data_IF_533017752118
#
_entry.id   IF_533017752118
#
_cell.length_a   1.000
_cell.length_b   1.000
_cell.length_c   1.000
_cell.angle_alpha   90.00
_cell.angle_beta   90.00
_cell.angle_gamma   90.00
#
_symmetry.space_group_name_H-M   'P 1'
#
loop_
_entity.id
_entity.type
_entity.pdbx_description
1 polymer ?
#
# COMPACT_ATOMS: atom_id res chain seq x y z
N UNK A 1 -4.71 -15.31 -16.43
CA UNK A 1 -5.84 -16.29 -15.96
C UNK A 1 -5.35 -16.70 -14.47
N UNK A 2 -5.59 -15.92 -13.55
CA UNK A 2 -5.29 -16.07 -12.42
C UNK A 2 -5.51 -14.51 -11.63
N UNK A 3 -6.66 -14.07 -11.70
CA UNK A 3 -6.92 -13.01 -10.29
C UNK A 3 -8.09 -13.27 -9.91
N UNK A 4 -7.88 -13.51 -8.80
CA UNK A 4 -9.50 -13.67 -8.14
C UNK A 4 -9.10 -14.70 -6.56
N UNK A 5 -9.77 -15.36 -5.93
CA UNK A 5 -9.94 -16.35 -4.74
C UNK A 5 -9.09 -17.77 -5.63
N UNK A 6 -9.05 -18.03 -6.40
CA UNK A 6 -8.92 -19.17 -6.68
C UNK A 6 -7.38 -19.19 -6.86
N UNK A 7 -6.78 -17.94 -7.58
CA UNK A 7 -4.95 -17.51 -7.16
C UNK A 7 -4.93 -17.74 -5.94
N UNK A 8 -5.25 -17.12 -5.04
CA UNK A 8 -5.05 -17.46 -3.51
C UNK A 8 -4.92 -18.56 -3.49
N UNK A 9 -6.04 -19.66 -3.66
CA UNK A 9 -5.94 -21.05 -2.71
C UNK A 9 -5.36 -22.15 -3.54
N UNK A 10 -4.60 -21.57 -4.76
CA UNK A 10 -3.45 -22.36 -5.48
C UNK A 10 -2.02 -21.97 -5.23
N UNK A 11 -1.90 -20.62 -4.43
CA UNK A 11 -0.41 -20.38 -4.42
C UNK A 11 -0.38 -20.57 -2.93
N UNK A 12 -1.58 -20.70 -1.58
CA UNK A 12 -1.65 -21.76 -0.51
C UNK A 12 -1.16 -22.90 -0.43
N UNK A 13 -1.97 -23.75 -1.94
CA UNK A 13 -1.78 -25.24 -1.89
C UNK A 13 0.08 -25.28 -2.05
N UNK A 14 0.88 -24.64 -3.05
CA UNK A 14 1.80 -24.34 -3.51
C UNK A 14 2.61 -24.15 -2.69
N UNK A 15 2.41 -23.12 -1.02
CA UNK A 15 3.38 -22.94 -0.39
C UNK A 15 3.41 -23.98 0.79
N UNK A 16 2.26 -24.40 0.98
CA UNK A 16 2.33 -25.76 1.37
C UNK A 16 2.82 -26.94 1.22
N UNK A 17 2.79 -27.06 -0.11
CA UNK A 17 3.47 -28.26 -0.64
C UNK A 17 5.22 -27.76 -0.61
N UNK A 18 5.90 -26.77 -1.12
CA UNK A 18 6.98 -26.24 -0.65
C UNK A 18 7.61 -26.95 0.89
N UNK A 19 6.25 -26.21 1.92
CA UNK A 19 6.78 -26.46 3.44
C UNK A 19 6.95 -28.10 3.60
N UNK A 20 5.78 -29.07 3.68
CA UNK A 20 6.14 -29.92 3.24
C UNK A 20 7.30 -30.77 2.71
N UNK A 21 7.94 -30.17 1.29
CA UNK A 21 8.63 -30.74 0.91
C UNK A 21 9.95 -30.75 1.48
N UNK A 22 10.24 -29.04 2.09
CA UNK A 22 11.51 -28.84 2.92
C UNK A 22 11.39 -29.54 4.22
N UNK A 23 10.27 -29.61 4.92
CA UNK A 23 10.23 -30.90 6.09
C UNK A 23 10.52 -32.19 5.88
N UNK A 24 10.06 -32.98 4.68
CA UNK A 24 10.67 -34.35 3.94
C UNK A 24 12.48 -34.43 3.53
N UNK A 25 12.77 -33.10 3.64
CA UNK A 25 14.59 -33.03 3.29
C UNK A 25 14.84 -32.37 4.31
N UNK A 26 14.12 -32.41 5.89
CA UNK A 26 14.83 -32.11 7.39
C UNK A 26 15.62 -30.43 6.45
N UNK A 27 14.98 -29.62 6.16
CA UNK A 27 15.37 -28.55 5.47
C UNK A 27 14.19 -27.10 6.79
N UNK A 28 15.05 -26.05 6.94
CA UNK A 28 14.07 -24.96 7.46
C UNK A 28 13.34 -24.19 6.25
N UNK A 29 12.35 -24.42 6.41
CA UNK A 29 11.52 -23.34 5.62
C UNK A 29 10.82 -21.81 6.56
N UNK A 30 11.20 -20.89 5.60
CA UNK A 30 11.56 -20.88 4.22
C UNK A 30 13.16 -20.42 4.38
N UNK A 31 13.22 -20.88 3.17
CA UNK A 31 15.13 -20.68 3.27
C UNK A 31 15.42 -20.32 0.96
N UNK A 32 16.68 -20.02 0.87
CA UNK A 32 17.24 -19.16 0.06
C UNK A 32 16.87 -20.15 -1.22
N UNK A 33 16.58 -21.62 -1.09
CA UNK A 33 15.90 -22.53 -2.69
C UNK A 33 14.36 -22.09 -2.63
N UNK A 34 13.68 -22.04 -1.54
CA UNK A 34 12.35 -21.45 -1.77
C UNK A 34 12.14 -19.93 -2.25
N UNK A 35 12.87 -19.30 -1.55
CA UNK A 35 12.96 -17.65 -2.25
C UNK A 35 13.11 -17.86 -3.80
N UNK A 36 13.91 -18.48 -4.47
CA UNK A 36 14.34 -18.31 -5.63
C UNK A 36 13.47 -18.94 -6.06
N UNK A 37 12.51 -19.91 -5.91
CA UNK A 37 11.43 -20.75 -6.75
C UNK A 37 10.47 -19.49 -6.70
N UNK A 38 9.94 -19.35 -5.88
CA UNK A 38 9.04 -18.46 -5.58
C UNK A 38 9.09 -17.32 -6.38
N UNK A 39 10.12 -16.16 -6.39
CA UNK A 39 10.84 -15.43 -7.29
C UNK A 39 10.55 -15.54 -8.72
N UNK A 40 10.75 -16.65 -9.19
CA UNK A 40 10.59 -17.47 -10.70
C UNK A 40 9.26 -17.71 -11.05
N UNK A 41 8.30 -18.26 -9.87
CA UNK A 41 7.18 -18.10 -10.48
C UNK A 41 6.11 -16.90 -10.17
N UNK A 42 6.52 -16.03 -9.60
CA UNK A 42 6.11 -14.16 -9.99
C UNK A 42 6.45 -14.03 -10.99
N UNK A 43 7.75 -14.03 -10.89
CA UNK A 43 8.29 -13.51 -13.18
C UNK A 43 7.57 -14.54 -13.93
N UNK A 44 7.25 -15.37 -13.76
CA UNK A 44 6.76 -16.18 -14.79
C UNK A 44 4.61 -16.16 -14.69
N UNK A 45 4.10 -16.26 -13.83
CA UNK A 45 2.67 -16.16 -13.96
C UNK A 45 2.27 -14.99 -12.96
N UNK A 46 2.88 -13.84 -12.61
CA UNK A 46 2.26 -12.74 -12.09
C UNK A 46 2.92 -11.68 -12.56
N UNK A 47 4.04 -11.35 -13.78
CA UNK A 47 4.87 -10.28 -14.32
C UNK A 47 3.77 -8.88 -14.29
N UNK A 48 2.49 -9.39 -14.99
CA UNK A 48 1.90 -8.42 -15.42
C UNK A 48 0.90 -8.01 -14.07
N UNK A 49 1.10 -8.84 -12.99
CA UNK A 49 -0.24 -8.66 -11.88
C UNK A 49 0.16 -7.24 -11.40
N UNK A 50 -0.62 -6.30 -10.97
CA UNK A 50 -0.16 -4.94 -10.51
C UNK A 50 0.04 -5.26 -9.29
N UNK A 51 1.10 -4.81 -8.72
CA UNK A 51 1.84 -4.91 -6.96
C UNK A 51 0.67 -4.63 -6.04
N UNK A 52 0.17 -3.53 -6.51
CA UNK A 52 -0.47 -2.49 -5.46
C UNK A 52 -1.73 -2.84 -5.41
N UNK A 53 -2.86 -4.10 -6.15
CA UNK A 53 -4.23 -4.11 -6.68
C UNK A 53 -4.76 -4.56 -5.17
N UNK A 54 -4.08 -4.82 -4.52
CA UNK A 54 -4.57 -6.30 -3.56
C UNK A 54 -3.51 -5.40 -1.86
N UNK A 55 -3.11 -5.14 -1.85
CA UNK A 55 -2.31 -4.39 -0.60
C UNK A 55 -2.85 -2.56 0.33
N UNK A 56 -3.56 -2.72 0.94
CA UNK A 56 -4.14 -1.11 1.36
C UNK A 56 -3.06 -0.50 1.11
N UNK A 57 -2.74 0.55 0.47
CA UNK A 57 -1.51 1.09 0.36
C UNK A 57 -2.41 2.94 0.21
N UNK A 58 -1.29 3.56 1.26
CA UNK A 58 -1.60 5.00 1.25
C UNK A 58 -1.26 5.35 -0.52
N UNK A 59 -2.21 6.22 -0.93
CA UNK A 59 -2.76 7.37 -2.05
C UNK A 59 -1.38 7.83 -2.91
N UNK A 60 -0.76 8.43 -3.38
CA UNK A 60 0.07 8.56 -4.06
C UNK A 60 0.87 9.68 -3.77
N UNK A 61 2.01 10.34 -2.81
CA UNK A 61 2.58 10.82 -1.71
C UNK A 61 2.14 12.13 -2.48
N UNK A 62 2.08 12.64 -3.24
CA UNK A 62 1.46 14.17 -4.15
C UNK A 62 -0.12 14.50 -3.89
N UNK A 63 -0.96 13.07 -3.84
CA UNK A 63 -2.11 13.31 -3.28
C UNK A 63 -2.13 13.78 -1.55
N UNK A 64 -1.45 12.65 -1.21
CA UNK A 64 -1.07 13.02 0.38
C UNK A 64 -0.71 14.37 0.68
N UNK A 65 0.01 14.71 0.15
CA UNK A 65 1.02 15.84 0.49
C UNK A 65 -0.11 17.50 0.49
N UNK A 66 -0.85 16.90 -0.94
CA UNK A 66 -1.78 18.31 -1.15
C UNK A 66 -2.95 18.08 -0.21
N UNK A 67 -3.31 16.60 0.19
CA UNK A 67 -4.36 16.78 1.39
C UNK A 67 -3.93 17.35 2.80
N UNK A 68 -3.11 17.53 3.00
CA UNK A 68 -2.40 17.52 4.74
C UNK A 68 -1.94 19.11 4.16
N UNK A 69 -1.46 19.79 3.31
CA UNK A 69 -0.72 21.39 2.98
C UNK A 69 -2.15 22.21 2.60
N UNK A 70 -3.09 21.97 1.84
CA UNK A 70 -4.36 22.38 1.62
C UNK A 70 -5.27 22.70 2.88
N UNK A 71 -5.64 22.04 4.15
CA UNK A 71 -6.21 22.19 5.69
C UNK A 71 -5.44 23.07 6.03
N UNK A 72 -4.16 23.12 6.01
CA UNK A 72 -3.23 23.92 7.10
C UNK A 72 -2.96 25.17 6.33
N UNK A 73 -3.05 25.67 5.22
CA UNK A 73 -3.07 27.01 4.77
C UNK A 73 -4.67 27.33 4.73
N UNK A 74 -5.57 26.61 4.70
CA UNK A 74 -7.13 27.08 5.23
C UNK A 74 -7.23 27.44 6.56
N UNK A 75 -6.82 26.69 7.45
CA UNK A 75 -6.86 27.19 8.72
C UNK A 75 -6.04 28.45 8.85
N UNK A 76 -4.37 28.69 8.42
CA UNK A 76 -3.63 29.90 8.65
C UNK A 76 -4.55 31.34 7.79
N UNK A 77 -4.85 30.67 6.67
CA UNK A 77 -5.85 32.46 6.17
C UNK A 77 -7.04 32.29 6.97
N UNK A 78 -7.93 31.27 8.00
CA UNK A 78 -9.13 32.11 8.16
C UNK A 78 -8.55 32.76 9.55
N UNK A 79 -8.11 31.87 10.44
CA UNK A 79 -7.07 32.30 11.48
C UNK A 79 -6.63 33.97 11.09
N UNK A 80 -6.03 34.01 10.40
CA UNK A 80 -5.36 35.68 9.79
C UNK A 80 -7.26 36.74 9.23
N UNK A 81 -7.85 35.52 8.71
CA UNK A 81 -9.03 36.71 8.01
C UNK A 81 -9.87 36.99 9.74
N UNK A 82 -9.85 36.07 10.59
CA UNK A 82 -10.56 36.44 11.65
C UNK A 82 -9.71 37.42 12.77
N UNK A 83 -8.38 37.23 12.89
CA UNK A 83 -7.34 38.08 13.50
C UNK A 83 -7.82 40.02 12.96
N UNK A 84 -7.91 39.85 11.43
CA UNK A 84 -7.26 41.10 10.94
C UNK A 84 -8.95 41.44 10.87
N UNK A 85 -10.09 41.17 10.77
CA UNK A 85 -11.39 41.86 11.31
C UNK A 85 -11.97 42.09 12.70
N UNK A 86 -10.93 41.32 13.52
CA UNK A 86 -10.95 41.83 15.20
C UNK A 86 -10.04 43.34 15.22
N UNK A 87 -9.00 43.18 14.11
CA UNK A 87 -8.40 44.70 14.69
C UNK A 87 -8.27 45.69 13.79
N UNK A 88 -8.90 45.37 12.82
CA UNK A 88 -10.18 45.85 11.60
C UNK A 88 -11.86 46.31 11.72
N UNK A 89 -12.42 46.07 12.92
CA UNK A 89 -13.51 45.91 13.01
C UNK A 89 -13.74 47.51 11.53
N UNK A 90 -14.34 47.07 10.62
CA UNK A 90 -14.97 48.10 9.37
C UNK A 90 -15.64 48.94 10.28
N UNK A 91 -15.94 50.16 11.05
CA UNK A 91 -16.73 50.70 11.01
C UNK A 91 -18.30 50.69 10.31
N UNK A 92 -18.98 49.78 10.34
CA UNK A 92 -20.20 50.13 9.30
C UNK A 92 -20.82 50.69 10.23
N UNK A 93 -20.40 52.12 10.08
CA UNK A 93 -22.01 53.11 10.46
C UNK A 93 -22.14 53.43 8.72
#
# INVERSE_FOLDING_TARGET
MFSGAEGRLSYEELSDCTRHVAGLLHCFWPGAAVDKFFIAVHQHYFRNCPVSGRALRDPPSSILYTLIVVPILVTLLVTALVVWKSKHPEGIV
#
